data_IF_440321578049
#
_entry.id   IF_440321578049
#
_cell.length_a   1.000
_cell.length_b   1.000
_cell.length_c   1.000
_cell.angle_alpha   90.00
_cell.angle_beta   90.00
_cell.angle_gamma   90.00
#
_symmetry.space_group_name_H-M   'P 1'
#
loop_
_entity.id
_entity.type
_entity.pdbx_description
1 polymer ?
#
# COMPACT_ATOMS: atom_id res chain seq x y z
N UNK A 1 -4.13 -9.92 31.83
CA UNK A 1 -5.00 -11.15 31.80
C UNK A 1 -4.21 -11.93 31.07
N UNK A 2 -4.90 -13.50 31.51
CA UNK A 2 -4.46 -14.80 30.89
C UNK A 2 -4.79 -14.87 29.47
N UNK A 3 -4.00 -15.47 28.51
CA UNK A 3 -3.99 -15.44 27.47
C UNK A 3 -4.37 -16.90 27.24
N UNK A 4 -5.01 -17.59 28.19
CA UNK A 4 -5.50 -19.10 27.62
C UNK A 4 -7.10 -19.21 27.07
N UNK A 5 -7.89 -17.86 26.90
CA UNK A 5 -8.92 -17.80 25.98
C UNK A 5 -8.82 -17.96 24.59
N UNK A 6 -7.85 -17.87 23.79
CA UNK A 6 -7.75 -17.48 22.76
C UNK A 6 -7.76 -19.12 21.83
N UNK A 7 -7.64 -20.27 22.37
CA UNK A 7 -7.47 -21.29 21.16
C UNK A 7 -9.11 -22.06 21.72
N UNK A 8 -9.46 -22.00 20.30
CA UNK A 8 -10.84 -23.24 20.42
C UNK A 8 -10.49 -24.40 19.41
N UNK A 9 -10.65 -25.26 20.20
CA UNK A 9 -9.90 -26.77 19.13
C UNK A 9 -11.24 -27.49 18.32
N UNK A 10 -12.73 -26.59 18.92
CA UNK A 10 -13.95 -27.21 18.52
C UNK A 10 -14.45 -26.29 17.54
N UNK A 11 -13.39 -25.39 17.20
CA UNK A 11 -13.59 -24.18 16.06
C UNK A 11 -13.17 -25.39 14.60
N UNK A 12 -13.92 -25.02 13.33
CA UNK A 12 -13.29 -25.71 12.03
C UNK A 12 -12.04 -24.71 11.32
N UNK A 13 -11.64 -23.50 12.34
CA UNK A 13 -10.46 -22.49 12.16
C UNK A 13 -9.01 -23.72 12.55
N UNK A 14 -8.30 -23.46 11.52
CA UNK A 14 -6.83 -24.16 12.13
C UNK A 14 -6.21 -23.57 12.85
N UNK A 15 -5.65 -24.29 14.27
CA UNK A 15 -4.58 -24.44 15.29
C UNK A 15 -3.84 -22.60 15.29
N UNK A 16 -2.75 -22.23 14.19
CA UNK A 16 -2.11 -21.49 13.66
C UNK A 16 -2.71 -20.41 13.63
N UNK A 17 -3.56 -20.44 12.82
CA UNK A 17 -4.18 -19.22 12.36
C UNK A 17 -5.34 -18.45 13.58
N UNK A 18 -6.04 -19.15 14.57
CA UNK A 18 -6.22 -18.78 15.77
C UNK A 18 -4.88 -18.22 16.44
N UNK A 19 -3.88 -18.89 16.68
CA UNK A 19 -2.54 -18.23 17.38
C UNK A 19 -2.30 -17.14 16.69
N UNK A 20 -2.02 -16.89 15.24
CA UNK A 20 -1.92 -15.62 14.47
C UNK A 20 -2.72 -14.53 15.16
N UNK A 21 -4.15 -14.69 14.82
CA UNK A 21 -5.10 -13.54 14.97
C UNK A 21 -5.01 -12.84 16.65
N UNK A 22 -4.36 -13.58 17.59
CA UNK A 22 -4.54 -14.00 19.42
C UNK A 22 -2.70 -12.58 19.21
N UNK A 23 -1.97 -13.35 18.48
CA UNK A 23 -0.69 -12.07 18.88
C UNK A 23 -0.68 -11.17 17.99
N UNK A 24 -1.30 -11.04 16.82
CA UNK A 24 -1.92 -9.93 15.89
C UNK A 24 -2.49 -8.93 16.70
N UNK A 25 -3.60 -8.89 17.43
CA UNK A 25 -4.72 -8.56 17.91
C UNK A 25 -3.55 -8.00 19.22
N UNK A 26 -2.90 -8.62 20.04
CA UNK A 26 -1.91 -8.28 21.24
C UNK A 26 -1.22 -7.25 20.52
N UNK A 27 -0.21 -7.41 19.43
CA UNK A 27 0.27 -6.47 18.49
C UNK A 27 -0.12 -5.23 18.66
N UNK A 28 -1.37 -5.01 18.10
CA UNK A 28 -2.22 -3.99 17.68
C UNK A 28 -2.85 -2.83 18.87
N UNK A 29 -2.99 -4.00 19.71
CA UNK A 29 -3.62 -3.68 20.72
C UNK A 29 -2.31 -2.83 22.05
N UNK A 30 -1.00 -2.42 21.07
CA UNK A 30 0.18 -2.23 22.01
C UNK A 30 0.59 -3.13 23.36
N UNK A 31 0.63 -4.38 23.26
CA UNK A 31 1.04 -4.86 24.68
C UNK A 31 2.62 -5.09 24.36
N UNK A 32 2.79 -5.46 22.60
CA UNK A 32 4.50 -5.16 22.19
C UNK A 32 4.94 -3.91 21.79
N UNK A 33 5.68 -2.78 22.34
CA UNK A 33 5.80 -1.87 21.38
C UNK A 33 6.88 -2.22 20.18
N UNK A 34 6.90 -1.73 19.14
CA UNK A 34 8.09 -1.89 18.08
C UNK A 34 8.84 -1.90 18.30
N UNK A 35 9.66 -2.90 18.08
CA UNK A 35 11.52 -3.05 17.97
C UNK A 35 11.12 -4.16 19.54
N UNK A 36 10.15 -4.30 20.29
CA UNK A 36 10.13 -4.94 21.29
C UNK A 36 10.18 -6.37 20.93
N UNK A 37 10.74 -7.24 21.85
CA UNK A 37 10.75 -8.56 21.60
C UNK A 37 10.01 -9.35 22.25
N UNK A 38 9.27 -10.77 21.45
CA UNK A 38 7.87 -11.37 21.74
C UNK A 38 7.98 -12.40 22.87
N UNK A 39 7.54 -12.73 23.45
CA UNK A 39 7.63 -14.40 23.95
C UNK A 39 8.52 -15.20 23.31
N UNK A 40 9.62 -16.03 23.52
CA UNK A 40 10.38 -16.98 22.79
C UNK A 40 9.12 -18.31 22.55
N UNK A 41 9.24 -18.97 21.53
CA UNK A 41 8.40 -20.15 21.01
C UNK A 41 8.08 -21.09 21.85
N UNK A 42 8.68 -21.22 23.09
CA UNK A 42 8.71 -22.52 24.16
C UNK A 42 7.73 -21.88 24.97
N UNK A 43 7.93 -20.67 25.11
CA UNK A 43 6.64 -19.83 26.39
C UNK A 43 5.15 -19.36 25.86
N UNK A 44 5.03 -19.09 24.09
CA UNK A 44 4.06 -19.34 23.70
C UNK A 44 3.58 -20.77 23.45
N UNK A 45 4.30 -21.46 23.34
CA UNK A 45 3.48 -22.99 23.44
C UNK A 45 2.73 -23.41 24.90
N UNK A 46 3.70 -22.90 26.37
CA UNK A 46 3.19 -22.74 27.31
C UNK A 46 1.86 -21.93 27.20
N UNK A 47 2.13 -20.50 26.80
CA UNK A 47 0.76 -19.81 26.99
C UNK A 47 -0.30 -20.23 26.36
N UNK A 48 -0.61 -20.50 24.71
CA UNK A 48 -1.17 -21.04 24.31
C UNK A 48 -1.71 -22.36 23.73
N UNK A 49 -0.89 -23.18 24.59
CA UNK A 49 -1.04 -24.52 25.15
C UNK A 49 -1.49 -25.41 23.40
N UNK A 50 -0.37 -24.94 22.91
CA UNK A 50 -0.32 -25.67 21.81
C UNK A 50 0.94 -26.18 20.66
N UNK A 51 1.45 -27.01 20.12
CA UNK A 51 2.65 -27.54 19.58
C UNK A 51 3.55 -26.48 18.83
N UNK A 52 4.90 -26.63 19.28
CA UNK A 52 6.21 -25.43 18.87
C UNK A 52 6.26 -25.47 17.12
N UNK A 53 5.15 -26.45 16.34
CA UNK A 53 5.16 -26.27 14.76
C UNK A 53 4.06 -25.09 14.74
N UNK A 54 3.03 -25.45 15.24
CA UNK A 54 1.85 -24.42 15.39
C UNK A 54 2.19 -23.24 15.69
N UNK A 55 3.10 -23.05 16.65
CA UNK A 55 3.62 -21.66 16.96
C UNK A 55 4.62 -20.73 16.11
N UNK A 56 5.59 -22.13 15.63
CA UNK A 56 6.57 -21.36 14.67
C UNK A 56 5.52 -21.19 12.89
N UNK A 57 5.06 -21.76 12.69
CA UNK A 57 3.62 -21.38 11.60
C UNK A 57 3.22 -19.72 11.31
N UNK A 58 2.44 -19.71 12.61
CA UNK A 58 2.17 -18.82 13.25
C UNK A 58 2.96 -17.22 13.49
N UNK A 59 4.26 -17.72 13.58
CA UNK A 59 5.34 -16.26 13.98
C UNK A 59 5.89 -16.25 12.39
N UNK A 60 5.60 -17.51 11.64
CA UNK A 60 6.28 -16.98 10.50
C UNK A 60 5.24 -16.46 9.22
N UNK A 61 3.50 -16.42 9.62
CA UNK A 61 2.90 -15.98 8.75
C UNK A 61 2.60 -15.00 9.27
N UNK A 62 3.28 -14.17 10.24
CA UNK A 62 3.12 -12.86 11.12
C UNK A 62 4.35 -12.50 10.82
N UNK A 63 5.67 -13.29 10.30
CA UNK A 63 6.82 -12.55 9.71
C UNK A 63 6.60 -12.26 8.03
N UNK A 64 5.90 -12.78 7.40
CA UNK A 64 4.79 -13.00 6.14
C UNK A 64 3.89 -11.40 6.24
N UNK A 65 3.43 -11.66 6.87
CA UNK A 65 2.39 -9.96 7.25
C UNK A 65 3.16 -8.74 7.48
N UNK A 66 4.29 -8.94 8.32
CA UNK A 66 5.20 -8.05 8.57
C UNK A 66 4.82 -6.97 9.93
N UNK A 67 4.00 -8.07 10.34
CA UNK A 67 3.63 -7.86 12.25
C UNK A 67 5.24 -7.69 12.98
N UNK A 68 6.05 -8.97 12.61
CA UNK A 68 7.61 -9.47 13.25
C UNK A 68 8.39 -9.47 12.56
N UNK A 69 10.03 -9.66 12.57
CA UNK A 69 11.27 -9.79 12.37
C UNK A 69 11.64 -10.99 13.17
N UNK A 70 12.28 -11.67 12.47
CA UNK A 70 13.14 -12.77 12.96
C UNK A 70 14.52 -12.68 12.66
N UNK A 71 15.61 -12.73 14.23
CA UNK A 71 16.95 -12.34 13.90
C UNK A 71 17.12 -13.76 14.31
N UNK A 72 18.06 -14.32 13.61
CA UNK A 72 18.48 -15.98 13.72
C UNK A 72 19.41 -15.26 14.95
N UNK A 73 19.19 -16.47 15.53
CA UNK A 73 19.73 -16.42 17.19
C UNK A 73 19.59 -15.43 18.66
N UNK A 74 18.82 -14.37 17.85
CA UNK A 74 18.67 -13.27 18.67
C UNK A 74 17.08 -13.08 19.49
N UNK A 75 16.37 -13.83 18.40
CA UNK A 75 15.02 -13.86 18.98
C UNK A 75 13.56 -13.14 17.61
N UNK A 76 12.62 -12.99 17.96
CA UNK A 76 11.85 -12.50 17.24
C UNK A 76 10.99 -11.25 17.91
N UNK A 77 10.88 -10.15 17.37
CA UNK A 77 10.69 -8.60 17.57
C UNK A 77 9.42 -7.95 16.63
N UNK A 78 8.79 -6.97 17.23
CA UNK A 78 7.30 -6.60 16.56
C UNK A 78 8.48 -5.49 15.67
N UNK A 79 7.26 -5.13 14.40
CA UNK A 79 7.53 -4.54 13.17
C UNK A 79 6.87 -3.83 13.26
N UNK A 80 6.82 -2.59 12.53
CA UNK A 80 5.82 -1.61 12.22
C UNK A 80 5.43 -2.45 11.04
N UNK A 81 4.58 -2.65 10.88
CA UNK A 81 3.42 -3.36 9.97
C UNK A 81 4.79 -3.19 8.55
N UNK A 82 5.60 -4.18 8.07
CA UNK A 82 6.83 -3.28 7.04
C UNK A 82 6.17 -4.83 6.52
N UNK A 83 5.38 -4.24 5.11
CA UNK A 83 5.19 -5.43 4.20
C UNK A 83 6.28 -6.72 3.79
N UNK A 84 5.98 -7.86 3.41
CA UNK A 84 6.90 -9.09 3.65
C UNK A 84 8.31 -9.08 2.39
N UNK A 85 9.25 -9.59 3.32
CA UNK A 85 10.99 -9.33 2.30
C UNK A 85 10.14 -9.99 0.72
N UNK A 86 10.48 -9.36 -0.24
CA UNK A 86 10.27 -9.42 -1.52
C UNK A 86 9.12 -8.26 -2.12
N UNK A 87 9.00 -6.95 -1.90
CA UNK A 87 8.37 -6.32 -3.04
C UNK A 87 7.16 -6.80 -2.28
N UNK A 88 6.47 -6.40 -1.46
CA UNK A 88 5.32 -6.19 -1.22
C UNK A 88 4.64 -4.81 -1.29
N UNK A 89 4.89 -4.00 -2.71
CA UNK A 89 4.31 -2.75 -2.91
C UNK A 89 3.44 -3.01 -2.36
N UNK A 90 3.40 -1.92 -1.00
CA UNK A 90 1.92 -1.37 -0.58
C UNK A 90 1.29 -0.35 -1.59
N UNK A 91 0.25 -0.90 -2.01
CA UNK A 91 -0.71 -0.05 -2.67
C UNK A 91 -1.17 1.58 -2.49
N UNK A 92 -0.57 1.75 -1.58
CA UNK A 92 -0.31 2.92 -1.25
C UNK A 92 0.99 3.91 -1.86
N UNK A 93 1.34 3.61 -3.00
CA UNK A 93 2.66 4.30 -3.66
C UNK A 93 2.68 5.62 -2.98
N UNK A 94 1.49 6.65 -3.34
CA UNK A 94 1.42 7.70 -3.20
C UNK A 94 1.98 8.02 -1.79
N UNK A 95 1.47 7.47 -0.52
CA UNK A 95 1.46 7.44 0.65
C UNK A 95 3.09 7.15 1.56
N UNK A 96 3.40 6.17 0.18
CA UNK A 96 5.05 5.72 0.20
C UNK A 96 5.74 6.80 -0.67
N UNK A 97 5.62 7.68 -1.36
CA UNK A 97 6.27 9.15 -1.92
C UNK A 97 6.61 9.83 -0.65
N UNK A 98 5.45 9.99 0.14
CA UNK A 98 5.56 11.05 1.22
C UNK A 98 6.42 10.72 2.39
N UNK A 99 8.04 11.35 2.86
CA UNK A 99 8.60 11.13 3.84
C UNK A 99 8.17 10.93 5.46
N UNK A 100 6.84 11.51 5.65
CA UNK A 100 6.27 11.21 6.90
C UNK A 100 4.65 11.10 6.39
N UNK A 101 4.43 9.72 6.21
CA UNK A 101 2.28 9.52 6.18
C UNK A 101 1.59 9.95 7.51
N UNK A 102 2.63 11.05 7.85
CA UNK A 102 2.03 11.50 9.23
C UNK A 102 0.93 12.66 9.39
N UNK A 103 0.82 13.49 8.02
CA UNK A 103 -0.27 14.45 7.88
C UNK A 103 -0.39 14.67 6.53
N UNK A 104 -0.93 14.40 5.29
CA UNK A 104 -0.81 14.89 4.13
C UNK A 104 -2.49 15.52 4.03
N UNK A 105 -2.52 16.42 3.38
CA UNK A 105 -3.94 16.77 2.95
C UNK A 105 -3.85 16.15 1.19
N UNK A 106 -5.17 16.11 0.80
CA UNK A 106 -5.69 15.72 -0.52
C UNK A 106 -6.54 16.76 -0.76
N UNK A 107 -6.21 17.06 -2.18
CA UNK A 107 -7.26 17.91 -3.02
C UNK A 107 -7.74 17.29 -4.04
N UNK A 108 -9.13 16.94 -4.74
CA UNK A 108 -9.58 16.33 -5.61
C UNK A 108 -9.56 17.50 -6.46
N UNK A 109 -8.66 17.51 -8.03
CA UNK A 109 -8.75 18.76 -8.71
C UNK A 109 -9.68 18.48 -10.28
N UNK A 110 -9.85 16.93 -10.27
CA UNK A 110 -10.35 16.48 -11.14
C UNK A 110 -11.14 15.23 -11.08
N UNK A 111 -12.61 14.50 -11.32
CA UNK A 111 -12.89 13.31 -10.69
C UNK A 111 -14.24 13.17 -11.93
N UNK A 112 -13.96 12.49 -13.26
CA UNK A 112 -14.51 12.65 -14.50
C UNK A 112 -14.49 11.30 -15.60
N UNK A 113 -15.76 11.34 -16.23
CA UNK A 113 -15.53 9.70 -16.95
C UNK A 113 -14.95 11.10 -18.23
N UNK A 114 -14.26 10.06 -18.89
CA UNK A 114 -13.61 10.34 -20.49
C UNK A 114 -13.37 10.01 -20.83
N UNK A 115 -13.37 9.92 -22.45
CA UNK A 115 -12.43 9.34 -23.64
C UNK A 115 -11.51 9.21 -23.43
N UNK A 116 -10.69 8.07 -23.50
CA UNK A 116 -9.11 8.45 -22.76
C UNK A 116 -8.40 8.48 -24.32
N UNK A 117 -7.01 9.51 -24.28
CA UNK A 117 -6.55 9.79 -25.59
C UNK A 117 -5.68 8.50 -25.89
N UNK A 118 -5.10 8.29 -27.35
CA UNK A 118 -4.56 7.11 -27.86
C UNK A 118 -3.62 6.47 -26.69
N UNK A 119 -2.70 7.36 -26.30
CA UNK A 119 -1.45 7.01 -25.35
C UNK A 119 -2.21 6.72 -24.07
N UNK A 120 -3.34 6.64 -23.66
CA UNK A 120 -3.70 6.54 -22.40
C UNK A 120 -4.31 5.02 -22.68
N UNK A 121 -5.02 4.79 -23.68
CA UNK A 121 -5.77 3.89 -24.00
C UNK A 121 -4.70 2.75 -24.44
N UNK A 122 -3.42 2.85 -25.02
CA UNK A 122 -2.09 2.11 -25.12
C UNK A 122 -1.73 1.73 -23.51
N UNK A 123 -1.60 2.46 -22.90
CA UNK A 123 -1.25 2.25 -21.40
C UNK A 123 -2.44 1.20 -20.34
N UNK A 124 -3.30 1.94 -20.84
CA UNK A 124 -4.06 0.50 -20.23
C UNK A 124 -4.84 -0.60 -21.05
N UNK A 125 -4.14 -0.61 -22.21
CA UNK A 125 -4.74 -2.32 -23.29
C UNK A 125 -5.78 -1.83 -24.09
N UNK A 126 -5.64 -2.22 -24.85
CA UNK A 126 -6.76 -2.54 -26.31
C UNK A 126 -8.33 -2.26 -25.67
N UNK A 127 -8.59 -3.48 -24.15
CA UNK A 127 -9.81 -3.79 -24.25
C UNK A 127 -10.25 -3.12 -22.74
N UNK A 128 -9.79 -1.97 -22.17
CA UNK A 128 -10.73 -1.25 -21.58
C UNK A 128 -11.78 -0.34 -21.80
N UNK A 129 -12.35 -0.43 -23.31
CA UNK A 129 -13.33 0.13 -23.49
C UNK A 129 -13.80 1.77 -24.14
N UNK A 130 -14.91 2.34 -24.15
CA UNK A 130 -14.33 3.31 -24.88
C UNK A 130 -14.85 4.67 -23.77
N UNK A 131 -14.68 4.66 -22.83
CA UNK A 131 -14.50 5.24 -21.41
C UNK A 131 -13.50 5.35 -19.85
N UNK A 132 -12.91 5.79 -19.57
CA UNK A 132 -12.21 5.94 -18.42
C UNK A 132 -12.84 6.88 -17.36
N UNK A 133 -12.46 6.68 -16.05
CA UNK A 133 -12.15 7.49 -15.28
C UNK A 133 -11.26 7.66 -14.98
N UNK A 134 -11.13 9.77 -14.63
CA UNK A 134 -9.84 10.23 -14.64
C UNK A 134 -10.06 10.82 -13.52
N UNK A 135 -9.42 10.34 -12.67
CA UNK A 135 -9.12 11.29 -11.16
C UNK A 135 -7.34 12.12 -11.12
N UNK A 136 -7.81 13.19 -10.59
CA UNK A 136 -6.15 13.95 -10.84
C UNK A 136 -6.24 14.51 -9.16
N UNK A 137 -5.16 14.40 -8.15
CA UNK A 137 -5.46 14.64 -7.11
C UNK A 137 -3.78 15.51 -7.10
N UNK A 138 -4.10 16.58 -5.63
CA UNK A 138 -2.60 17.35 -5.56
C UNK A 138 -2.85 17.06 -3.76
N UNK A 139 -1.63 15.99 -3.53
CA UNK A 139 -1.62 15.96 -2.17
C UNK A 139 -0.58 16.71 -1.69
N UNK A 140 -0.33 17.72 -0.36
CA UNK A 140 0.34 18.29 0.21
C UNK A 140 0.40 18.13 1.80
N UNK A 141 1.67 18.72 1.95
CA UNK A 141 2.64 18.28 3.37
C UNK A 141 2.18 19.63 4.26
N UNK A 142 1.44 19.54 5.01
CA UNK A 142 1.15 21.16 5.63
C UNK A 142 0.27 22.13 4.54
N UNK A 143 1.23 22.97 4.34
CA UNK A 143 0.55 24.01 3.55
C UNK A 143 1.04 23.84 1.88
N UNK A 144 2.18 22.66 2.10
CA UNK A 144 3.28 22.56 0.37
C UNK A 144 2.77 21.78 -0.01
N UNK A 145 2.46 21.92 -1.42
CA UNK A 145 1.91 21.01 -2.85
C UNK A 145 3.47 20.29 -2.70
N UNK A 146 2.93 18.92 -2.97
CA UNK A 146 3.92 18.01 -2.63
C UNK A 146 4.06 16.85 -3.96
N UNK A 147 2.94 16.51 -3.90
CA UNK A 147 2.63 15.39 -5.32
C UNK A 147 1.22 15.97 -6.23
N UNK A 148 1.37 15.80 -7.41
CA UNK A 148 0.22 15.47 -8.57
C UNK A 148 0.35 13.88 -8.57
N UNK A 149 -1.11 13.25 -8.65
CA UNK A 149 -1.55 12.03 -8.62
C UNK A 149 -2.69 11.86 -9.96
N UNK A 150 -2.45 11.44 -11.06
CA UNK A 150 -3.31 11.31 -12.00
C UNK A 150 -3.83 9.97 -11.85
N UNK A 151 -4.90 9.20 -12.04
CA UNK A 151 -5.33 7.98 -11.63
C UNK A 151 -6.28 7.52 -12.78
N UNK A 152 -5.93 6.71 -14.08
CA UNK A 152 -7.07 6.39 -15.05
C UNK A 152 -7.89 4.97 -15.02
N UNK A 153 -8.50 4.82 -14.79
CA UNK A 153 -9.41 3.46 -14.52
C UNK A 153 -10.50 2.82 -15.75
N UNK A 154 -10.55 2.18 -15.95
CA UNK A 154 -11.56 1.38 -17.17
C UNK A 154 -13.08 1.88 -16.13
N UNK A 155 -14.02 2.37 -16.77
CA UNK A 155 -15.13 3.18 -16.50
C UNK A 155 -16.27 1.84 -16.53
N UNK A 156 -15.79 0.74 -16.94
CA UNK A 156 -16.81 -0.90 -16.97
C UNK A 156 -16.27 -1.14 -15.60
N UNK A 157 -15.46 -0.90 -14.88
CA UNK A 157 -14.55 -1.60 -13.69
C UNK A 157 -15.17 -1.38 -12.56
N UNK A 158 -15.57 0.04 -12.00
CA UNK A 158 -15.53 0.63 -11.35
C UNK A 158 -16.43 2.21 -11.71
N UNK A 159 -17.83 2.12 -12.12
CA UNK A 159 -18.61 3.06 -12.30
C UNK A 159 -19.08 4.05 -11.32
N UNK A 160 -19.57 3.62 -10.17
CA UNK A 160 -19.84 4.56 -9.06
C UNK A 160 -18.49 5.35 -8.18
N UNK A 161 -17.26 4.84 -9.10
CA UNK A 161 -15.90 5.97 -8.39
C UNK A 161 -16.13 7.37 -8.62
N UNK A 162 -16.89 7.58 -9.68
CA UNK A 162 -17.42 8.80 -10.09
C UNK A 162 -17.98 9.91 -8.90
N UNK A 163 -18.73 8.67 -8.01
CA UNK A 163 -19.54 9.40 -6.84
C UNK A 163 -19.03 9.02 -5.80
N UNK A 164 -17.89 8.66 -5.34
CA UNK A 164 -17.39 8.98 -4.40
C UNK A 164 -16.34 9.51 -3.71
N UNK A 165 -16.11 10.12 -2.72
CA UNK A 165 -15.63 10.78 -2.05
C UNK A 165 -14.18 9.78 -1.77
N UNK A 166 -13.27 10.63 -2.61
CA UNK A 166 -11.98 10.24 -2.59
C UNK A 166 -10.18 10.53 -1.94
N UNK A 167 -11.13 11.97 -1.23
CA UNK A 167 -10.25 12.48 -0.37
C UNK A 167 -9.14 11.92 0.34
N UNK A 168 -9.67 10.96 1.32
CA UNK A 168 -9.02 10.43 2.08
C UNK A 168 -8.92 8.78 2.02
N UNK A 169 -9.18 8.36 0.48
CA UNK A 169 -9.23 6.76 0.34
C UNK A 169 -7.87 6.72 -0.40
N UNK A 170 -7.61 5.45 -0.61
CA UNK A 170 -6.55 5.06 -1.44
C UNK A 170 -7.09 4.54 -2.54
N UNK A 171 -7.16 4.84 -3.66
CA UNK A 171 -7.90 4.52 -4.54
C UNK A 171 -7.43 3.10 -5.26
N UNK A 172 -6.45 2.49 -5.11
CA UNK A 172 -5.93 1.11 -5.22
C UNK A 172 -6.36 -0.02 -4.07
N UNK A 173 -6.83 0.36 -3.06
CA UNK A 173 -7.66 -0.57 -1.92
C UNK A 173 -9.02 -0.41 -2.24
N UNK A 174 -9.49 0.89 -2.74
CA UNK A 174 -11.13 1.07 -3.16
C UNK A 174 -11.15 0.14 -4.76
N UNK A 175 -10.42 -0.34 -5.64
CA UNK A 175 -10.32 -0.88 -6.57
C UNK A 175 -10.33 -2.16 -6.49
N UNK A 176 -9.27 -2.79 -5.51
CA UNK A 176 -9.38 -4.33 -4.56
C UNK A 176 -10.69 -4.54 -4.40
N UNK A 177 -11.12 -3.96 -3.13
CA UNK A 177 -11.68 -4.65 -2.08
C UNK A 177 -13.20 -4.46 -2.33
N UNK A 178 -13.40 -3.31 -2.93
CA UNK A 178 -14.87 -2.48 -3.33
C UNK A 178 -15.49 -3.36 -4.70
N UNK A 179 -14.26 -3.12 -5.78
CA UNK A 179 -14.67 -3.50 -6.95
C UNK A 179 -14.37 -4.61 -7.14
N UNK A 180 -13.73 -5.58 -6.04
CA UNK A 180 -13.31 -6.84 -6.17
C UNK A 180 -12.49 -7.40 -7.56
N UNK A 181 -11.33 -6.52 -7.53
CA UNK A 181 -10.64 -6.51 -9.15
C UNK A 181 -9.48 -6.59 -8.44
N UNK A 182 -8.73 -8.07 -7.80
CA UNK A 182 -7.17 -7.87 -6.96
C UNK A 182 -6.20 -7.77 -8.24
N UNK A 183 -5.08 -6.85 -7.37
CA UNK A 183 -4.09 -6.55 -7.86
C UNK A 183 -3.37 -7.61 -8.06
N UNK A 184 -2.70 -8.46 -8.89
CA UNK A 184 -1.68 -9.36 -8.86
C UNK A 184 0.08 -8.73 -9.21
N UNK A 185 -0.36 -7.81 -9.93
CA UNK A 185 1.04 -7.61 -10.04
C UNK A 185 1.14 -5.75 -10.56
N UNK A 186 1.92 -5.05 -10.26
CA UNK A 186 2.31 -3.64 -10.59
C UNK A 186 3.55 -3.67 -11.08
N UNK A 187 3.72 -2.95 -12.49
CA UNK A 187 4.93 -2.75 -12.90
C UNK A 187 5.25 -1.08 -12.47
N UNK A 188 6.74 -0.30 -12.46
CA UNK A 188 6.46 0.92 -12.03
C UNK A 188 7.65 1.54 -12.93
N UNK A 189 7.28 2.66 -13.04
CA UNK A 189 8.75 3.07 -13.64
C UNK A 189 8.84 4.33 -13.32
N UNK A 190 10.30 4.80 -13.11
CA UNK A 190 10.79 6.37 -12.37
C UNK A 190 11.66 6.51 -13.34
N UNK A 191 11.19 8.38 -13.62
CA UNK A 191 12.20 9.03 -14.40
C UNK A 191 12.51 10.04 -13.90
N UNK A 192 13.27 11.00 -14.46
CA UNK A 192 13.64 12.45 -14.17
C UNK A 192 12.99 12.95 -15.61
N UNK A 193 11.92 14.02 -15.06
CA UNK A 193 11.00 15.01 -16.04
C UNK A 193 11.37 16.39 -15.71
N UNK A 194 11.12 17.21 -16.73
CA UNK A 194 10.69 18.73 -16.49
C UNK A 194 9.27 19.06 -16.71
N UNK A 195 8.82 19.45 -15.03
CA UNK A 195 7.57 19.71 -14.98
C UNK A 195 6.69 20.95 -15.67
N UNK A 196 6.25 20.44 -16.74
CA UNK A 196 5.35 20.87 -17.50
C UNK A 196 4.64 22.43 -16.85
N UNK A 197 3.73 23.00 -17.54
CA UNK A 197 3.95 24.75 -16.81
C UNK A 197 2.37 24.24 -16.19
N UNK A 198 1.79 23.42 -16.43
CA UNK A 198 0.89 23.24 -15.61
C UNK A 198 0.48 22.32 -14.17
N UNK A 199 2.01 21.64 -14.31
CA UNK A 199 2.30 20.18 -13.08
C UNK A 199 3.14 21.46 -12.42
N UNK A 200 3.75 22.81 -12.73
CA UNK A 200 4.97 23.41 -11.96
C UNK A 200 3.36 24.39 -11.26
N UNK A 201 2.82 24.93 -11.90
CA UNK A 201 1.66 25.73 -11.68
C UNK A 201 0.69 25.31 -9.83
N UNK A 202 0.44 23.64 -10.67
CA UNK A 202 -0.40 23.13 -8.96
C UNK A 202 1.07 22.73 -8.41
N UNK A 203 2.20 22.71 -9.05
CA UNK A 203 2.76 22.15 -7.78
C UNK A 203 3.99 22.97 -7.48
N UNK A 204 3.17 24.66 -7.28
CA UNK A 204 4.21 25.69 -7.16
C UNK A 204 5.61 25.61 -6.70
N UNK A 205 6.30 25.51 -8.53
CA UNK A 205 7.54 25.25 -9.02
C UNK A 205 7.69 26.08 -9.89
N UNK A 206 8.90 26.82 -10.51
CA UNK A 206 9.61 27.49 -10.89
C UNK A 206 9.37 27.11 -12.78
N UNK A 207 9.22 27.56 -13.38
CA UNK A 207 9.32 27.16 -14.52
C UNK A 207 10.84 26.16 -15.26
N UNK A 208 10.47 24.55 -15.67
CA UNK A 208 11.71 24.16 -15.60
C UNK A 208 12.17 23.40 -14.92
N UNK A 209 11.63 23.69 -13.53
CA UNK A 209 11.69 22.49 -12.55
C UNK A 209 12.08 21.20 -12.90
N UNK A 210 12.70 20.38 -12.34
CA UNK A 210 12.66 18.73 -12.21
C UNK A 210 11.77 18.90 -11.39
N UNK A 211 11.16 17.31 -11.58
CA UNK A 211 10.55 16.73 -10.77
C UNK A 211 10.72 14.80 -11.34
N UNK A 212 10.32 14.50 -10.36
CA UNK A 212 10.45 12.81 -10.19
C UNK A 212 9.14 12.41 -10.70
N UNK A 213 9.19 11.69 -11.98
CA UNK A 213 7.76 11.17 -12.69
C UNK A 213 8.20 9.59 -12.70
N UNK A 214 6.56 9.17 -12.24
CA UNK A 214 6.11 7.73 -11.72
C UNK A 214 5.44 7.55 -12.37
N UNK A 215 5.27 6.28 -13.15
CA UNK A 215 4.29 5.95 -13.57
C UNK A 215 3.87 4.28 -13.30
N UNK A 216 2.79 4.23 -12.90
CA UNK A 216 2.32 2.76 -12.54
C UNK A 216 1.29 1.88 -12.98
N UNK A 217 1.43 0.46 -13.75
CA UNK A 217 0.08 -0.42 -14.34
C UNK A 217 0.30 -1.47 -13.57
N UNK A 218 -1.40 -0.86 -13.12
CA UNK A 218 -1.63 -2.29 -12.17
C UNK A 218 -2.64 -3.02 -13.48
N UNK A 219 -2.26 -4.54 -13.02
CA UNK A 219 -2.75 -5.41 -13.55
C UNK A 219 -3.61 -7.02 -12.42
N UNK A 220 -4.70 -7.10 -13.45
CA UNK A 220 -5.20 -8.40 -12.79
C UNK A 220 -5.27 -9.63 -13.60
N UNK A 221 -4.48 -10.44 -12.96
CA UNK A 221 -3.79 -11.81 -14.27
C UNK A 221 -3.11 -10.76 -15.28
N UNK A 222 -3.61 -10.82 -15.97
CA UNK A 222 -2.40 -10.73 -17.48
C UNK A 222 -3.11 -9.47 -17.86
N UNK A 223 -4.56 -8.54 -17.13
CA UNK A 223 -5.46 -7.58 -18.05
C UNK A 223 -5.05 -6.38 -16.86
N UNK A 224 -4.69 -5.06 -17.78
CA UNK A 224 -4.62 -3.80 -17.03
C UNK A 224 -5.89 -3.37 -16.92
N UNK A 225 -5.52 -2.92 -15.34
CA UNK A 225 -6.74 -2.73 -14.62
C UNK A 225 -6.94 -1.31 -14.02
N UNK A 226 -6.32 -0.54 -14.22
CA UNK A 226 -5.21 0.66 -13.74
C UNK A 226 -4.00 1.02 -14.34
N UNK A 227 -3.98 2.81 -14.75
CA UNK A 227 -3.00 3.27 -14.83
C UNK A 227 -2.99 4.34 -13.60
N UNK A 228 -1.45 4.81 -13.57
CA UNK A 228 -1.38 6.08 -12.23
C UNK A 228 -0.07 6.64 -13.29
N UNK A 229 -0.26 7.94 -12.89
CA UNK A 229 0.91 8.76 -13.17
C UNK A 229 0.95 9.73 -12.00
N UNK A 230 2.23 9.39 -11.22
CA UNK A 230 2.85 10.49 -10.40
C UNK A 230 3.73 11.55 -10.42
N UNK A 231 3.57 13.13 -10.44
CA UNK A 231 4.91 13.70 -10.31
C UNK A 231 5.04 14.28 -9.06
N UNK A 232 6.20 14.06 -8.20
CA UNK A 232 6.67 14.38 -7.16
C UNK A 232 7.67 15.29 -7.23
N UNK A 233 7.45 16.86 -6.80
CA UNK A 233 8.62 17.69 -6.30
C UNK A 233 10.14 17.26 -5.50
N UNK A 234 11.31 17.93 -6.04
CA UNK A 234 12.24 16.87 -5.97
C UNK A 234 12.88 18.48 -4.77
N UNK A 235 12.62 19.38 -5.00
CA UNK A 235 13.39 20.45 -4.55
C UNK A 235 13.48 20.60 -3.13
N UNK A 236 12.23 20.06 -2.52
CA UNK A 236 11.72 19.99 -0.88
C UNK A 236 11.97 18.84 -0.44
N UNK A 237 11.80 17.50 -0.96
CA UNK A 237 11.51 16.28 -0.57
C UNK A 237 12.62 15.08 -1.25
N UNK A 238 13.04 14.11 -0.79
CA UNK A 238 14.09 13.13 -1.34
C UNK A 238 12.79 11.92 -1.62
N UNK A 239 12.62 11.21 -2.26
CA UNK A 239 12.36 9.59 -2.39
C UNK A 239 13.36 8.75 -1.80
N UNK A 240 13.57 7.80 -0.71
CA UNK A 240 14.33 7.52 0.36
C UNK A 240 13.54 5.66 0.30
N UNK A 241 14.24 4.66 -0.20
CA UNK A 241 13.63 3.17 0.10
C UNK A 241 14.96 2.68 0.41
N UNK A 242 14.72 1.62 1.67
CA UNK A 242 15.30 1.06 2.84
C UNK A 242 15.24 -0.38 1.93
N UNK A 243 16.27 -1.45 1.51
CA UNK A 243 15.84 -2.48 1.20
C UNK A 243 16.89 -3.75 1.85
N UNK A 244 16.74 -4.33 2.68
CA UNK A 244 17.38 -5.61 2.81
C UNK A 244 18.02 -6.35 2.24
N UNK A 245 18.99 -6.36 2.25
CA UNK A 245 19.94 -7.33 1.13
C UNK A 245 19.93 -8.71 1.87
N UNK A 246 19.36 -9.21 0.94
CA UNK A 246 19.20 -10.76 0.87
C UNK A 246 20.58 -11.37 0.63
#
# INVERSE_FOLDING_TARGET
MRLTKAIDRDRPKKLHVQVLEALRDEIENGKWQIGAQIPIEDELCREFNVSKAVIRQAILDLVRQGYLIRHQGKGTFVCKKSPPPGVTMSTSFEELMLEDAASFSCKILAQTAMTPLDHIEEKLGSESGHHVIYIKRLLSVGTDPALLAESYIPYRTCPELLREDLTDKNIVEVVEKKYKTPITKIRIFIDAEIANDSEAELLDLDKGSMVMALEQHFYSGTTRVMYMRIIKRTDKARFFREFDKN
#
